data_IF_963566274748
#
_entry.id   IF_963566274748
#
_cell.length_a   1.000
_cell.length_b   1.000
_cell.length_c   1.000
_cell.angle_alpha   90.00
_cell.angle_beta   90.00
_cell.angle_gamma   90.00
#
_symmetry.space_group_name_H-M   'P 1'
#
loop_
_entity.id
_entity.type
_entity.pdbx_description
1 polymer ?
#
# COMPACT_ATOMS: atom_id res chain seq x y z
N UNK A 1 -6.67 12.97 -5.28
CA UNK A 1 -7.55 11.76 -5.41
C UNK A 1 -7.13 11.32 -6.74
N UNK A 2 -7.39 10.42 -6.77
CA UNK A 2 -7.53 9.44 -8.18
C UNK A 2 -8.13 7.83 -8.14
N UNK A 3 -8.61 7.45 -8.86
CA UNK A 3 -8.94 6.14 -9.47
C UNK A 3 -7.99 5.48 -10.12
N UNK A 4 -7.53 3.94 -9.68
CA UNK A 4 -6.69 3.10 -10.46
C UNK A 4 -8.01 2.00 -10.69
N UNK A 5 -7.94 1.63 -12.13
CA UNK A 5 -8.89 0.71 -12.68
C UNK A 5 -7.16 -0.41 -13.64
N UNK A 6 -7.45 -1.34 -12.26
CA UNK A 6 -6.55 -2.49 -13.24
C UNK A 6 -6.80 -3.54 -13.56
N UNK A 7 -6.63 -4.08 -15.29
CA UNK A 7 -6.53 -4.71 -15.94
C UNK A 7 -5.81 -6.45 -15.74
N UNK A 8 -6.56 -7.21 -16.01
CA UNK A 8 -5.84 -8.67 -15.78
C UNK A 8 -4.14 -8.54 -16.10
N UNK A 9 -2.59 -9.02 -15.08
CA UNK A 9 -1.50 -8.69 -15.46
C UNK A 9 -1.10 -7.46 -15.03
N UNK A 10 -2.21 -6.16 -14.85
CA UNK A 10 -1.93 -5.16 -14.44
C UNK A 10 -1.13 -5.23 -12.99
N UNK A 11 -0.18 -4.03 -12.77
CA UNK A 11 1.01 -3.87 -11.41
C UNK A 11 0.73 -2.36 -11.12
N UNK A 12 1.40 -1.75 -10.19
CA UNK A 12 1.59 -0.84 -9.57
C UNK A 12 3.45 -0.90 -8.85
N UNK A 13 4.45 -0.75 -9.88
CA UNK A 13 5.59 -0.89 -9.38
C UNK A 13 5.95 -0.24 -7.85
N UNK A 14 6.89 -0.58 -7.09
CA UNK A 14 7.78 -0.15 -5.80
C UNK A 14 7.95 1.27 -5.61
N UNK A 15 7.02 2.33 -5.72
CA UNK A 15 7.45 3.60 -5.05
C UNK A 15 6.90 3.88 -3.91
N UNK A 16 6.81 5.54 -3.82
CA UNK A 16 6.56 6.04 -2.52
C UNK A 16 5.87 7.47 -3.28
N UNK A 17 5.09 8.65 -2.03
CA UNK A 17 4.62 9.69 -2.55
C UNK A 17 5.43 10.99 -1.66
N UNK A 18 6.05 11.37 -2.46
CA UNK A 18 7.07 12.78 -1.91
C UNK A 18 6.00 13.88 -1.69
N UNK A 19 6.21 14.68 -0.49
CA UNK A 19 6.05 15.73 0.07
C UNK A 19 4.51 15.69 0.07
N UNK A 20 3.77 14.29 0.60
CA UNK A 20 2.65 14.34 1.57
C UNK A 20 3.20 13.74 2.87
N UNK A 21 2.16 13.55 3.54
CA UNK A 21 2.25 13.06 5.20
C UNK A 21 1.44 12.02 4.77
N UNK A 22 0.57 11.17 4.42
CA UNK A 22 0.12 10.41 4.35
C UNK A 22 -0.49 9.93 3.48
N UNK A 23 -0.55 8.35 2.88
CA UNK A 23 -1.32 8.06 1.28
C UNK A 23 -2.57 6.92 1.67
N UNK A 24 -2.93 7.05 1.63
CA UNK A 24 -4.86 5.87 1.25
C UNK A 24 -5.05 5.28 0.55
N UNK A 25 -5.35 4.46 0.51
CA UNK A 25 -6.40 3.30 -0.37
C UNK A 25 -7.83 3.19 0.25
N UNK A 26 -8.56 3.49 -0.83
CA UNK A 26 -9.54 2.29 -0.74
C UNK A 26 -10.08 1.40 -2.02
N UNK A 27 -10.59 0.00 -1.26
CA UNK A 27 -10.73 -0.83 -2.23
C UNK A 27 -12.15 -0.67 -2.59
N UNK A 28 -12.56 -0.81 -3.67
CA UNK A 28 -13.94 -0.63 -4.31
C UNK A 28 -14.21 -2.18 -5.07
N UNK A 29 -12.93 -2.76 -5.83
CA UNK A 29 -14.01 -3.84 -6.34
C UNK A 29 -11.74 -4.55 -6.29
N UNK A 30 -12.19 -6.16 -6.37
CA UNK A 30 -10.75 -6.51 -6.26
C UNK A 30 -10.58 -7.82 -7.99
N UNK A 31 -11.47 -7.35 -8.20
CA UNK A 31 -11.34 -7.43 -10.25
C UNK A 31 -11.78 -9.66 -10.29
N UNK A 32 -12.39 -9.72 -9.22
CA UNK A 32 -12.69 -11.59 -9.72
C UNK A 32 -13.76 -11.49 -11.14
N UNK A 33 -14.09 -12.52 -11.44
CA UNK A 33 -14.93 -12.14 -12.62
C UNK A 33 -16.38 -12.48 -11.86
N UNK A 34 -16.89 -13.10 -10.66
CA UNK A 34 -17.92 -12.58 -10.36
C UNK A 34 -17.55 -12.99 -8.74
N UNK A 35 -18.93 -12.12 -8.19
CA UNK A 35 -18.65 -11.98 -6.52
C UNK A 35 -18.25 -13.04 -6.16
N UNK A 36 -19.17 -14.34 -6.20
CA UNK A 36 -18.67 -15.64 -5.64
C UNK A 36 -17.29 -16.61 -5.78
N UNK A 37 -16.43 -15.92 -6.25
CA UNK A 37 -15.09 -16.28 -6.81
C UNK A 37 -14.24 -16.03 -5.11
N UNK A 38 -13.95 -17.23 -4.01
CA UNK A 38 -12.94 -17.15 -3.82
C UNK A 38 -11.65 -16.99 -3.70
N UNK A 39 -10.87 -17.72 -5.43
CA UNK A 39 -9.90 -17.53 -5.73
C UNK A 39 -9.12 -16.57 -5.49
N UNK A 40 -8.09 -16.28 -5.16
CA UNK A 40 -7.34 -14.79 -5.33
C UNK A 40 -7.02 -14.52 -6.49
N UNK A 41 -7.48 -13.23 -6.66
CA UNK A 41 -7.34 -12.18 -8.06
C UNK A 41 -5.78 -11.95 -8.03
N UNK A 42 -5.28 -12.22 -7.14
CA UNK A 42 -3.66 -11.56 -6.82
C UNK A 42 -3.98 -9.70 -6.51
N UNK A 43 -2.97 -9.32 -7.38
CA UNK A 43 -3.36 -7.66 -6.82
C UNK A 43 -3.48 -7.53 -5.53
N UNK A 44 -2.52 -7.73 -4.60
CA UNK A 44 -2.12 -7.79 -3.31
C UNK A 44 -0.92 -6.68 -2.92
N UNK A 45 -1.79 -6.04 -2.05
CA UNK A 45 -0.75 -4.68 -1.93
C UNK A 45 0.73 -5.04 -0.70
N UNK A 46 1.87 -4.70 -1.09
CA UNK A 46 2.50 -5.18 -0.29
C UNK A 46 3.65 -3.77 0.33
N UNK A 47 3.80 -3.58 1.40
CA UNK A 47 4.58 -2.37 2.23
C UNK A 47 6.26 -2.97 1.99
N UNK A 48 7.47 -1.78 1.52
CA UNK A 48 8.92 -2.45 2.02
C UNK A 48 9.25 -2.09 3.00
N UNK A 49 9.91 -2.69 4.07
CA UNK A 49 10.69 -2.34 4.88
C UNK A 49 11.74 -1.18 4.87
N UNK A 50 11.30 -0.08 5.42
CA UNK A 50 12.61 1.57 5.37
C UNK A 50 13.49 1.31 5.52
N UNK A 51 13.63 0.01 6.17
CA UNK A 51 15.63 -0.09 6.76
C UNK A 51 16.08 -0.69 5.50
N UNK A 52 15.25 -1.39 4.64
CA UNK A 52 15.76 -1.90 3.33
C UNK A 52 17.56 -0.80 2.53
N UNK A 53 18.26 -1.55 2.25
CA UNK A 53 18.45 -2.88 2.03
C UNK A 53 19.20 -3.70 3.39
N UNK A 54 19.11 -3.28 4.86
CA UNK A 54 20.00 -3.57 5.62
C UNK A 54 18.83 -5.14 6.18
N UNK A 55 17.83 -4.77 5.98
CA UNK A 55 16.43 -6.47 6.00
C UNK A 55 16.79 -7.05 5.47
N UNK A 56 17.73 -6.76 3.90
CA UNK A 56 17.60 -8.09 2.91
C UNK A 56 18.87 -8.29 3.16
N UNK A 57 19.21 -8.70 4.10
CA UNK A 57 20.57 -9.47 4.63
C UNK A 57 21.29 -10.96 3.37
N UNK A 58 21.65 -11.17 2.87
CA UNK A 58 21.99 -12.02 1.65
C UNK A 58 22.10 -13.59 2.93
N UNK A 59 22.33 -13.79 3.35
CA UNK A 59 22.11 -14.63 4.82
C UNK A 59 21.07 -14.76 5.35
N UNK A 60 19.98 -15.03 5.01
CA UNK A 60 18.66 -14.86 6.12
C UNK A 60 18.59 -15.37 7.39
N UNK A 61 19.98 -15.96 8.08
CA UNK A 61 20.19 -16.56 9.10
C UNK A 61 20.88 -15.04 10.13
N UNK A 62 21.05 -14.18 9.39
CA UNK A 62 21.18 -13.06 10.40
C UNK A 62 20.01 -11.94 10.17
N UNK A 63 18.68 -12.49 9.58
CA UNK A 63 17.80 -11.20 10.04
C UNK A 63 17.20 -11.26 11.21
N UNK A 64 16.86 -10.08 11.43
CA UNK A 64 16.07 -10.17 13.15
C UNK A 64 14.80 -11.40 12.90
N UNK A 65 14.73 -11.97 13.95
CA UNK A 65 13.34 -13.14 13.89
C UNK A 65 12.37 -12.09 14.33
N UNK A 66 11.41 -12.55 13.55
CA UNK A 66 9.85 -12.12 13.97
C UNK A 66 9.52 -12.76 14.98
N UNK A 67 8.15 -12.55 15.22
CA UNK A 67 7.13 -13.00 16.20
C UNK A 67 6.75 -14.51 16.51
N UNK A 68 6.31 -14.68 14.85
CA UNK A 68 6.56 -15.87 14.22
C UNK A 68 7.91 -16.77 14.18
N UNK A 69 8.68 -16.10 14.84
CA UNK A 69 10.31 -16.74 14.85
C UNK A 69 10.85 -17.08 13.62
N UNK A 70 10.47 -16.70 12.81
CA UNK A 70 10.83 -16.58 11.29
C UNK A 70 12.05 -15.53 11.13
N UNK A 71 12.87 -15.44 10.21
CA UNK A 71 13.92 -14.58 9.78
C UNK A 71 12.80 -13.53 8.92
N UNK A 72 12.92 -12.35 9.33
CA UNK A 72 12.14 -11.22 9.43
C UNK A 72 12.24 -10.68 7.68
N UNK A 73 10.97 -10.32 7.53
CA UNK A 73 10.69 -10.53 6.01
C UNK A 73 10.96 -8.69 5.72
N UNK A 74 11.48 -8.39 4.50
CA UNK A 74 11.77 -7.04 4.02
C UNK A 74 10.42 -6.12 3.13
N UNK A 75 9.25 -7.34 2.74
CA UNK A 75 8.10 -7.17 2.02
C UNK A 75 7.57 -7.94 2.65
N UNK A 76 6.08 -7.08 3.53
CA UNK A 76 5.04 -7.68 3.82
C UNK A 76 3.80 -7.57 2.65
N UNK A 77 2.95 -8.32 2.52
CA UNK A 77 1.90 -8.19 1.84
C UNK A 77 0.56 -7.83 2.66
N UNK A 78 -0.55 -7.03 2.63
CA UNK A 78 -1.32 -6.89 3.77
C UNK A 78 -2.73 -7.72 2.83
N UNK A 79 -3.32 -8.50 3.62
CA UNK A 79 -4.71 -9.14 3.35
C UNK A 79 -6.25 -7.90 3.10
N UNK A 80 -6.14 -7.66 2.21
CA UNK A 80 -7.16 -6.72 2.32
C UNK A 80 -8.27 -7.12 1.26
N UNK A 81 -10.12 -6.69 1.81
CA UNK A 81 -10.92 -6.82 0.97
C UNK A 81 -11.52 -5.89 0.49
N UNK A 82 -12.65 -6.03 -0.14
CA UNK A 82 -13.51 -4.69 -1.02
C UNK A 82 -14.10 -4.06 0.41
N UNK A 83 -13.85 -2.79 0.57
CA UNK A 83 -14.25 -1.82 1.61
C UNK A 83 -13.27 -1.68 2.47
N UNK A 84 -12.16 -2.12 2.43
CA UNK A 84 -10.86 -1.82 3.45
C UNK A 84 -10.63 -0.53 2.64
N UNK A 85 -10.43 0.50 3.89
CA UNK A 85 -9.25 1.77 3.62
C UNK A 85 -8.21 1.32 4.25
N UNK A 86 -7.05 1.57 3.88
CA UNK A 86 -5.60 1.27 4.26
C UNK A 86 -5.07 3.45 4.22
N UNK A 87 -4.43 3.17 5.41
CA UNK A 87 -3.65 4.63 5.62
C UNK A 87 -2.31 4.51 6.05
N UNK A 88 -1.69 5.52 5.38
CA UNK A 88 0.00 4.45 5.72
C UNK A 88 0.74 5.72 5.34
N UNK A 89 2.08 6.07 5.93
CA UNK A 89 2.58 7.55 5.89
C UNK A 89 3.10 7.28 4.29
N UNK A 90 3.11 8.53 3.72
CA UNK A 90 3.71 8.42 2.69
C UNK A 90 4.79 8.65 2.09
N UNK A 91 5.65 8.37 2.74
CA UNK A 91 7.35 7.79 2.87
C UNK A 91 7.45 6.62 2.53
N UNK A 92 6.31 6.04 3.66
CA UNK A 92 6.74 4.10 3.27
C UNK A 92 6.94 3.39 1.70
N UNK A 93 7.45 3.16 1.14
CA UNK A 93 7.81 2.39 -0.33
C UNK A 93 6.60 1.02 -0.02
N UNK A 94 5.98 0.97 -1.34
CA UNK A 94 4.90 0.15 -1.35
C UNK A 94 4.92 -0.06 -2.96
N UNK A 95 4.16 -1.13 -2.97
CA UNK A 95 3.10 -1.70 -4.30
C UNK A 95 2.26 -2.36 -4.67
N UNK A 96 1.69 -2.54 -6.30
CA UNK A 96 1.00 -3.67 -5.83
C UNK A 96 1.03 -4.73 -6.90
N UNK A 97 1.03 -6.12 -6.11
CA UNK A 97 1.45 -7.47 -7.73
C UNK A 97 0.37 -7.72 -7.81
N UNK A 98 0.95 -8.18 -9.13
CA UNK A 98 0.16 -8.48 -10.82
C UNK A 98 -1.21 -8.95 -10.31
N UNK A 99 -2.53 -7.95 -11.04
CA UNK A 99 -3.72 -8.87 -10.46
C UNK A 99 -3.74 -9.85 -11.68
N UNK A 100 -4.56 -11.04 -11.41
CA UNK A 100 -4.31 -11.99 -11.78
C UNK A 100 -6.03 -12.22 -12.36
N UNK A 101 -6.82 -11.72 -11.68
CA UNK A 101 -8.42 -11.81 -11.81
C UNK A 101 -8.76 -11.42 -13.07
N UNK A 102 -9.87 -11.74 -13.38
CA UNK A 102 -10.35 -11.71 -15.08
C UNK A 102 -11.54 -9.82 -14.89
N UNK A 103 -11.63 -9.99 -13.77
CA UNK A 103 -12.47 -8.78 -13.42
C UNK A 103 -11.70 -7.20 -13.64
N UNK A 104 -12.05 -6.23 -13.64
CA UNK A 104 -11.68 -4.79 -12.95
C UNK A 104 -11.20 -4.69 -11.63
N UNK A 105 -9.97 -4.63 -11.34
CA UNK A 105 -9.33 -4.59 -9.93
C UNK A 105 -9.59 -2.73 -10.09
N UNK A 106 -10.76 -2.42 -8.91
CA UNK A 106 -10.73 -0.73 -8.85
C UNK A 106 -10.79 -0.47 -7.15
N UNK A 107 -9.97 0.70 -7.24
CA UNK A 107 -9.07 1.56 -5.88
C UNK A 107 -9.54 3.16 -6.30
N UNK A 108 -9.65 3.35 -4.99
CA UNK A 108 -9.30 5.10 -5.13
C UNK A 108 -8.34 4.98 -4.47
N UNK A 109 -7.29 6.07 -4.80
CA UNK A 109 -5.52 6.16 -4.01
C UNK A 109 -5.80 8.43 -4.12
N UNK A 110 -5.67 8.11 -2.62
CA UNK A 110 -5.26 9.59 -1.86
C UNK A 110 -3.92 10.00 -1.55
N UNK A 111 -3.71 10.86 -1.68
CA UNK A 111 -2.53 11.88 -0.43
C UNK A 111 -3.16 12.50 0.26
N UNK A 112 -2.74 12.84 1.71
CA UNK A 112 -2.92 13.45 2.21
C UNK A 112 -1.50 14.33 3.30
N UNK A 113 -2.00 15.70 3.03
CA UNK A 113 -1.05 16.89 3.88
C UNK A 113 -1.60 17.33 4.73
N UNK A 114 -0.72 17.86 5.83
CA UNK A 114 -0.97 18.85 6.67
C UNK A 114 -0.95 20.26 6.61
N UNK A 115 -1.59 21.27 6.53
CA UNK A 115 -2.21 22.67 6.24
C UNK A 115 -1.48 22.86 7.68
N UNK A 116 -0.29 24.51 8.08
CA UNK A 116 -0.51 25.16 9.38
C UNK A 116 -1.55 25.61 9.57
N UNK A 117 -2.05 25.31 10.51
CA UNK A 117 -3.36 26.29 10.71
C UNK A 117 -3.14 28.00 10.81
N UNK A 118 -3.09 28.66 10.24
CA UNK A 118 -2.80 30.17 10.55
C UNK A 118 -4.03 31.06 11.05
N UNK A 119 -3.67 30.84 12.43
CA UNK A 119 -4.36 31.68 13.70
C UNK A 119 -4.58 33.45 12.86
N UNK A 120 -5.80 33.93 12.33
CA UNK A 120 -5.74 35.24 12.14
C UNK A 120 -6.13 35.63 13.53
N UNK A 121 -5.12 35.85 14.21
CA UNK A 121 -5.90 37.35 15.51
C UNK A 121 -3.92 37.56 15.77
N UNK A 122 -3.49 37.94 15.54
CA UNK A 122 -1.80 38.71 14.99
C UNK A 122 -1.11 39.68 14.69
N UNK A 123 -2.66 39.97 13.46
CA UNK A 123 -2.72 41.24 12.73
C UNK A 123 -3.03 42.37 12.74
N UNK A 124 -3.31 42.63 14.52
CA UNK A 124 -4.07 43.97 15.19
C UNK A 124 -3.84 43.77 16.27
N UNK A 125 -2.36 44.35 16.28
CA UNK A 125 -1.81 45.22 17.86
C UNK A 125 -0.98 46.11 17.29
#
# INVERSE_FOLDING_TARGET
MWANVTPAGGLNHLHSHPGNLWAAVLYIDMGHETEQETRDAGGSFYLKDPRFPMAAMRDTAFRMRGVDGQPQQYQTEIELQRGNLILFPAWLRHGVRPHTGKGERITIAMNIDAETKVLVDELAA
#
